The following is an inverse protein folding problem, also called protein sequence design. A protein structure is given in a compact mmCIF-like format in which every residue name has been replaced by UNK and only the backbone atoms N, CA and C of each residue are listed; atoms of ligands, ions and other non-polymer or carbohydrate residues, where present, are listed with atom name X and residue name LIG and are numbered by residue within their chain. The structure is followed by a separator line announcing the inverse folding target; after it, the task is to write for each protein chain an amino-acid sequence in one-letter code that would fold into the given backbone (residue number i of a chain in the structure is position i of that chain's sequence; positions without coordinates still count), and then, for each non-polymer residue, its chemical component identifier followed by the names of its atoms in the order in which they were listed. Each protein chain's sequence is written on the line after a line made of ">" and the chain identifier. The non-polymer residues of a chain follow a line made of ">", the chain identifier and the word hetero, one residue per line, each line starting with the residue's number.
data_IF_802584675957
#
_entry.id   IF_802584675957
#
_cell.length_a   1.000
_cell.length_b   1.000
_cell.length_c   1.000
_cell.angle_alpha   90.00
_cell.angle_beta   90.00
_cell.angle_gamma   90.00
#
_symmetry.space_group_name_H-M   'P 1'
#
loop_
_entity.id
_entity.type
_entity.pdbx_description
1 polymer ?
#
# COMPACT_ATOMS: atom_id res chain seq x y z
N UNK A 1 10.48 -35.36 5.71
CA UNK A 1 9.88 -35.85 7.11
C UNK A 1 10.87 -35.19 7.73
N UNK A 2 10.47 -33.95 8.60
CA UNK A 2 11.40 -33.30 9.53
C UNK A 2 10.35 -32.81 10.66
N UNK A 3 10.79 -33.52 11.55
CA UNK A 3 9.96 -33.68 12.75
C UNK A 3 9.82 -32.25 13.96
N UNK A 4 8.28 -32.43 14.01
CA UNK A 4 7.96 -30.94 14.54
C UNK A 4 8.56 -30.25 16.13
N UNK A 5 9.26 -31.11 16.65
CA UNK A 5 9.95 -31.76 18.02
C UNK A 5 10.68 -30.96 18.58
N UNK A 6 11.44 -29.62 17.74
CA UNK A 6 12.18 -28.72 17.76
C UNK A 6 11.99 -27.30 18.25
N UNK A 7 11.01 -26.83 18.32
CA UNK A 7 10.26 -25.54 19.25
C UNK A 7 10.10 -25.55 20.15
N UNK A 8 9.93 -26.46 21.11
CA UNK A 8 9.61 -26.52 22.34
C UNK A 8 11.46 -26.44 23.85
N UNK A 9 12.01 -25.95 23.06
CA UNK A 9 13.49 -25.90 24.25
C UNK A 9 13.89 -24.38 24.10
N UNK A 10 12.84 -23.12 24.00
CA UNK A 10 13.68 -22.16 24.13
C UNK A 10 12.73 -21.15 24.91
N UNK A 11 11.93 -21.66 26.19
CA UNK A 11 11.06 -21.15 27.41
C UNK A 11 11.75 -21.25 28.25
N UNK A 12 11.99 -20.32 29.14
CA UNK A 12 12.67 -20.59 30.22
C UNK A 12 11.55 -21.26 31.55
N UNK A 13 12.03 -22.33 32.05
CA UNK A 13 11.28 -23.11 32.89
C UNK A 13 10.28 -22.31 34.27
N UNK A 14 11.13 -21.20 34.60
CA UNK A 14 10.84 -20.32 35.07
C UNK A 14 9.35 -19.50 35.36
N UNK A 15 8.83 -19.73 33.96
CA UNK A 15 7.12 -19.14 33.93
C UNK A 15 6.00 -20.38 34.18
N UNK A 16 6.69 -21.04 34.48
CA UNK A 16 5.21 -22.58 34.11
C UNK A 16 4.33 -22.54 35.59
N UNK A 17 4.66 -21.71 36.43
CA UNK A 17 3.95 -21.86 37.81
C UNK A 17 3.40 -20.68 38.46
N UNK A 18 2.37 -20.28 37.76
CA UNK A 18 1.68 -19.15 38.44
C UNK A 18 -0.09 -18.89 38.27
N UNK A 19 -0.88 -19.97 38.25
CA UNK A 19 -2.23 -19.78 37.97
C UNK A 19 -2.56 -18.53 38.51
N UNK A 20 -2.93 -17.35 38.21
CA UNK A 20 -3.24 -16.16 38.03
C UNK A 20 -4.95 -16.19 37.14
N UNK A 21 -5.90 -16.68 37.95
CA UNK A 21 -7.27 -16.92 37.17
C UNK A 21 -7.59 -15.19 36.84
N UNK A 22 -7.02 -14.89 35.73
CA UNK A 22 -7.75 -13.51 34.96
C UNK A 22 -8.25 -14.49 33.88
N UNK A 23 -9.67 -14.36 33.48
CA UNK A 23 -10.42 -14.96 32.79
C UNK A 23 -10.20 -14.24 31.26
N UNK A 24 -10.00 -15.07 30.71
CA UNK A 24 -9.99 -14.83 28.76
C UNK A 24 -10.81 -13.55 28.21
N UNK A 25 -11.78 -13.57 29.09
CA UNK A 25 -12.82 -12.38 28.61
C UNK A 25 -12.29 -11.02 29.50
N UNK A 26 -11.54 -10.98 30.39
CA UNK A 26 -11.20 -9.56 31.03
C UNK A 26 -10.13 -9.16 30.39
N UNK A 27 -8.99 -10.21 30.18
CA UNK A 27 -7.68 -9.67 29.59
C UNK A 27 -7.64 -9.28 27.73
N UNK A 28 -9.38 -9.94 26.87
CA UNK A 28 -9.76 -9.02 25.53
C UNK A 28 -10.48 -7.98 26.25
N UNK A 29 -10.95 -7.26 26.89
CA UNK A 29 -11.59 -6.22 27.14
C UNK A 29 -10.58 -4.64 27.94
N UNK A 30 -9.45 -5.20 28.26
CA UNK A 30 -8.74 -4.30 28.71
C UNK A 30 -7.32 -4.36 27.52
N UNK A 31 -7.02 -4.75 26.62
CA UNK A 31 -6.43 -4.43 25.46
C UNK A 31 -7.49 -4.38 24.22
N UNK A 32 -8.44 -3.76 24.20
CA UNK A 32 -8.82 -3.21 22.77
C UNK A 32 -7.74 -2.22 22.52
N UNK A 33 -6.67 -2.65 21.33
CA UNK A 33 -5.80 -2.42 20.58
C UNK A 33 -6.44 -1.22 19.87
N UNK A 34 -6.41 0.13 20.57
CA UNK A 34 -7.02 1.04 19.28
C UNK A 34 -6.03 0.62 18.10
N UNK A 35 -7.04 1.07 17.21
CA UNK A 35 -6.08 0.80 15.88
C UNK A 35 -5.09 1.72 15.26
N UNK A 36 -3.74 1.32 15.73
CA UNK A 36 -2.73 2.48 15.27
C UNK A 36 -2.25 2.83 14.27
N UNK A 37 -3.73 2.31 13.07
CA UNK A 37 -3.23 2.92 11.50
C UNK A 37 -3.87 3.54 11.33
N UNK A 38 -5.50 3.78 12.10
CA UNK A 38 -6.54 4.40 12.07
C UNK A 38 -6.84 6.24 12.50
N UNK A 39 -5.11 6.35 13.14
CA UNK A 39 -4.84 7.92 12.83
C UNK A 39 -4.59 8.61 11.65
N UNK A 40 -3.98 7.91 10.99
CA UNK A 40 -3.06 7.86 9.62
C UNK A 40 -4.45 7.99 8.23
N UNK A 41 -5.31 7.26 8.72
CA UNK A 41 -6.58 7.34 7.61
C UNK A 41 -7.14 8.57 7.20
N UNK A 42 -7.48 9.60 6.72
CA UNK A 42 -8.08 10.87 5.83
C UNK A 42 -9.39 10.30 5.62
N UNK A 43 -10.82 10.78 6.11
CA UNK A 43 -11.66 11.10 6.29
C UNK A 43 -12.03 11.61 5.12
N UNK A 44 -13.57 10.97 4.51
CA UNK A 44 -13.81 11.53 3.27
C UNK A 44 -14.28 13.23 3.28
N UNK A 45 -13.62 13.64 2.61
CA UNK A 45 -14.16 15.40 2.09
C UNK A 45 -13.10 16.12 3.32
N UNK A 46 -12.55 15.49 4.16
CA UNK A 46 -11.74 16.45 5.13
C UNK A 46 -10.53 17.07 4.48
N UNK A 47 -10.43 18.54 4.65
CA UNK A 47 -9.15 19.16 4.50
C UNK A 47 -8.02 18.62 5.44
N UNK A 48 -7.34 18.18 4.37
CA UNK A 48 -5.77 18.06 5.67
C UNK A 48 -4.82 19.28 5.22
N UNK A 49 -4.03 19.79 6.66
CA UNK A 49 -2.31 20.34 5.69
C UNK A 49 -1.34 19.39 5.84
N UNK A 50 -0.51 19.06 5.36
CA UNK A 50 0.77 18.61 5.52
C UNK A 50 1.48 19.50 6.52
N UNK A 51 1.63 20.13 6.10
CA UNK A 51 2.12 20.87 7.11
C UNK A 51 1.98 20.76 8.15
N UNK A 52 1.28 20.29 9.30
CA UNK A 52 0.68 20.38 10.86
C UNK A 52 0.48 18.86 11.10
N UNK A 53 1.01 18.15 9.88
CA UNK A 53 1.11 16.66 10.18
C UNK A 53 2.24 16.25 10.27
N UNK A 54 2.71 15.19 11.47
CA UNK A 54 4.04 14.84 11.57
C UNK A 54 4.61 13.70 10.34
N UNK A 55 5.73 14.44 10.18
CA UNK A 55 7.01 13.58 9.06
C UNK A 55 7.72 12.18 9.48
N UNK A 56 7.41 12.56 11.30
CA UNK A 56 8.50 11.55 12.06
C UNK A 56 7.79 11.03 13.10
N UNK A 57 7.70 9.69 13.25
CA UNK A 57 7.51 9.47 14.70
C UNK A 57 7.93 9.68 16.10
N UNK A 58 7.43 9.87 16.95
CA UNK A 58 7.85 10.47 18.07
C UNK A 58 7.62 9.80 19.46
N UNK A 59 6.61 8.69 19.29
CA UNK A 59 6.12 7.27 20.35
C UNK A 59 7.17 6.77 20.63
N UNK A 60 7.17 6.14 21.57
CA UNK A 60 7.73 5.06 22.95
C UNK A 60 8.45 4.08 22.20
N UNK A 61 7.71 3.24 20.84
CA UNK A 61 8.17 2.39 20.01
C UNK A 61 9.59 2.59 19.93
N UNK A 62 10.79 1.72 20.38
CA UNK A 62 11.79 1.34 19.54
C UNK A 62 12.08 1.10 18.39
N UNK A 63 13.24 1.01 17.64
CA UNK A 63 13.31 0.66 16.20
C UNK A 63 13.30 -0.78 16.14
N UNK A 64 13.95 -1.37 17.16
CA UNK A 64 14.47 -2.71 17.55
C UNK A 64 12.97 -3.81 17.82
N UNK A 65 12.31 -3.49 18.44
CA UNK A 65 10.82 -4.13 18.86
C UNK A 65 10.16 -3.84 18.07
N UNK A 66 10.54 -2.34 17.17
CA UNK A 66 9.38 -2.38 15.68
C UNK A 66 9.58 -2.97 14.32
N UNK A 67 11.16 -3.46 13.96
CA UNK A 67 11.29 -4.64 13.25
C UNK A 67 10.81 -6.23 13.98
N UNK A 68 10.36 -6.37 14.93
CA UNK A 68 10.05 -8.02 15.41
C UNK A 68 9.06 -7.57 15.03
N UNK A 69 8.14 -6.37 15.64
CA UNK A 69 6.76 -6.62 15.25
C UNK A 69 6.18 -6.38 13.37
N UNK A 70 7.12 -6.00 12.71
CA UNK A 70 6.70 -6.09 11.10
C UNK A 70 7.04 -7.42 10.77
N UNK A 71 7.88 -8.48 11.30
CA UNK A 71 8.17 -9.74 10.77
C UNK A 71 6.74 -10.43 11.00
N UNK A 72 6.29 -10.35 12.25
CA UNK A 72 5.29 -10.63 12.68
C UNK A 72 3.70 -10.37 12.06
N UNK A 73 3.53 -9.00 11.36
CA UNK A 73 2.74 -8.86 10.52
C UNK A 73 3.30 -9.45 8.93
N UNK A 74 4.28 -9.62 9.06
CA UNK A 74 4.47 -10.43 7.82
C UNK A 74 4.05 -11.70 6.82
N UNK A 75 4.07 -12.53 8.70
CA UNK A 75 3.76 -13.43 8.99
C UNK A 75 2.02 -13.79 8.54
N UNK A 76 1.62 -12.51 9.41
CA UNK A 76 0.10 -12.69 8.83
C UNK A 76 -0.55 -12.30 7.57
N UNK A 77 0.05 -10.97 6.83
CA UNK A 77 0.11 -10.70 5.43
C UNK A 77 0.35 -12.17 4.73
N UNK A 78 1.25 -12.78 4.39
CA UNK A 78 1.44 -14.10 3.99
C UNK A 78 -0.02 -14.66 4.13
N UNK A 79 -0.07 -15.29 5.01
CA UNK A 79 -1.68 -16.37 5.23
C UNK A 79 -2.53 -15.99 4.70
N UNK A 80 -2.78 -14.56 4.84
CA UNK A 80 -4.34 -13.82 4.02
C UNK A 80 -4.06 -13.35 2.77
N UNK A 81 -2.49 -13.63 2.16
CA UNK A 81 -2.78 -13.74 0.81
C UNK A 81 -2.66 -15.07 0.36
N UNK A 82 -2.24 -16.06 0.91
CA UNK A 82 -2.65 -17.61 0.43
C UNK A 82 -3.95 -17.61 0.33
N UNK A 83 -4.78 -17.11 1.27
CA UNK A 83 -6.40 -17.36 1.59
C UNK A 83 -7.12 -16.32 0.23
N UNK A 84 -6.61 -15.26 0.05
CA UNK A 84 -6.64 -14.37 -1.23
C UNK A 84 -6.75 -14.79 -2.62
N UNK A 85 -5.52 -15.56 -2.58
CA UNK A 85 -4.99 -16.34 -4.01
C UNK A 85 -5.73 -17.33 -4.41
N UNK A 86 -6.50 -18.29 -2.80
CA UNK A 86 -7.19 -19.62 -3.06
C UNK A 86 -8.67 -19.18 -2.97
N UNK A 87 -9.09 -18.20 -2.75
CA UNK A 87 -10.35 -17.76 -2.93
C UNK A 87 -11.02 -17.22 -4.27
N UNK A 88 -10.20 -16.04 -4.96
CA UNK A 88 -10.03 -16.00 -6.04
C UNK A 88 -11.27 -15.17 -6.43
N UNK A 89 -11.68 -14.51 -5.73
CA UNK A 89 -13.06 -13.77 -5.80
C UNK A 89 -12.78 -12.00 -5.31
N UNK A 90 -11.79 -11.60 -5.02
CA UNK A 90 -11.39 -10.64 -4.46
C UNK A 90 -10.07 -10.29 -5.15
N UNK A 91 -9.55 -8.88 -5.20
CA UNK A 91 -8.13 -8.22 -5.19
C UNK A 91 -8.15 -7.19 -4.19
N UNK A 92 -6.71 -6.91 -4.43
CA UNK A 92 -6.17 -5.94 -2.93
C UNK A 92 -5.46 -4.75 -4.33
N UNK A 93 -5.76 -3.57 -4.16
CA UNK A 93 -4.89 -2.29 -4.94
C UNK A 93 -4.50 -1.24 -4.22
N UNK A 94 -3.03 -1.95 -4.21
CA UNK A 94 -1.99 -0.61 -2.98
C UNK A 94 -1.43 0.18 -3.99
N UNK A 95 -1.84 1.33 -3.47
CA UNK A 95 -0.82 2.74 -4.47
C UNK A 95 -0.27 3.51 -3.55
N UNK A 96 1.07 3.78 -4.32
CA UNK A 96 1.93 4.15 -3.47
C UNK A 96 2.25 5.57 -3.85
N UNK A 97 1.89 6.65 -3.41
CA UNK A 97 2.32 8.17 -3.92
C UNK A 97 3.50 8.66 -2.63
N UNK A 98 4.39 9.38 -3.02
CA UNK A 98 5.00 10.55 -2.63
C UNK A 98 6.02 11.39 -3.08
N UNK A 99 6.29 12.15 -2.58
CA UNK A 99 8.20 13.30 -3.05
C UNK A 99 8.80 12.40 -3.53
N UNK A 100 9.76 12.31 -4.69
CA UNK A 100 10.88 11.58 -4.86
C UNK A 100 11.97 11.40 -3.61
N UNK A 101 12.49 10.47 -3.15
CA UNK A 101 13.68 10.02 -2.24
C UNK A 101 12.13 9.79 -0.98
N UNK A 102 11.24 9.37 -1.20
CA UNK A 102 10.68 8.85 0.22
C UNK A 102 10.69 7.48 0.69
N UNK A 103 11.48 6.59 -0.42
CA UNK A 103 11.48 5.80 -0.32
C UNK A 103 10.45 4.03 -0.31
N UNK A 104 9.56 4.71 -1.69
CA UNK A 104 8.55 3.98 -2.13
C UNK A 104 9.26 2.58 -2.46
N UNK A 105 9.75 2.31 -3.37
CA UNK A 105 10.13 1.05 -3.83
C UNK A 105 10.85 0.22 -2.78
N UNK A 106 11.73 0.87 -1.50
CA UNK A 106 12.13 -0.12 -0.30
C UNK A 106 11.22 -0.01 0.63
N UNK A 107 10.18 0.73 1.13
CA UNK A 107 8.28 0.19 1.72
C UNK A 107 8.19 -1.53 0.74
N UNK A 108 7.80 -0.75 -0.60
CA UNK A 108 7.33 -1.85 -1.43
C UNK A 108 7.49 -3.07 -1.32
N UNK A 109 9.56 -3.35 -1.18
CA UNK A 109 9.71 -4.59 -0.96
C UNK A 109 10.06 -5.36 0.27
N UNK A 110 9.76 -4.24 1.60
CA UNK A 110 9.77 -4.58 2.26
C UNK A 110 8.42 -5.02 3.05
N UNK A 111 7.76 -4.21 3.08
CA UNK A 111 6.51 -5.17 2.87
C UNK A 111 5.89 -6.13 2.20
N UNK A 112 6.08 -6.38 0.97
CA UNK A 112 5.36 -7.40 0.30
C UNK A 112 7.06 -8.81 0.52
N UNK A 113 7.79 -8.45 1.19
CA UNK A 113 8.80 -9.21 1.51
C UNK A 113 8.04 -10.81 2.20
N UNK A 114 8.44 -12.05 1.54
CA UNK A 114 7.74 -13.08 2.26
C UNK A 114 6.82 -13.60 1.99
N UNK A 115 6.10 -12.92 1.06
CA UNK A 115 4.71 -13.26 -0.21
C UNK A 115 4.63 -14.15 -1.16
N UNK A 116 4.03 -14.52 -1.48
CA UNK A 116 4.42 -15.49 -2.42
C UNK A 116 4.44 -14.69 -4.11
N UNK A 117 5.13 -14.46 -4.54
CA UNK A 117 5.40 -13.51 -5.67
C UNK A 117 4.40 -13.66 -6.67
N UNK A 118 3.43 -15.03 -7.29
CA UNK A 118 2.01 -15.73 -7.50
C UNK A 118 1.33 -14.63 -7.56
N UNK A 119 1.03 -14.43 -6.53
CA UNK A 119 -0.30 -13.77 -5.91
C UNK A 119 0.09 -12.21 -5.57
N UNK A 120 1.09 -11.69 -6.37
CA UNK A 120 1.57 -10.30 -6.31
C UNK A 120 1.84 -9.43 -7.57
N UNK A 121 1.44 -8.48 -7.98
CA UNK A 121 1.64 -7.73 -9.16
C UNK A 121 1.74 -6.14 -8.71
N UNK A 122 3.31 -5.98 -9.50
CA UNK A 122 4.27 -4.67 -9.37
C UNK A 122 3.87 -3.59 -10.19
N UNK A 123 3.70 -2.99 -10.58
CA UNK A 123 3.73 -1.64 -11.56
C UNK A 123 4.58 -0.43 -11.52
N UNK A 124 4.90 -0.45 -12.05
CA UNK A 124 5.66 0.72 -11.89
C UNK A 124 5.74 1.83 -12.76
N UNK A 125 5.08 2.89 -12.10
CA UNK A 125 4.23 3.95 -13.69
C UNK A 125 5.75 4.92 -13.84
N UNK A 126 6.05 5.59 -15.04
CA UNK A 126 6.70 6.30 -15.54
C UNK A 126 6.24 7.57 -16.36
N UNK A 127 6.56 8.42 -17.07
CA UNK A 127 6.43 8.97 -17.80
C UNK A 127 5.68 8.57 -18.83
N UNK A 128 4.63 8.77 -19.17
CA UNK A 128 3.24 8.12 -20.14
C UNK A 128 3.84 8.08 -22.17
N UNK A 129 3.98 6.62 -22.66
CA UNK A 129 4.91 6.70 -24.06
C UNK A 129 3.67 7.21 -25.10
N UNK A 130 3.63 7.11 -26.21
CA UNK A 130 2.82 7.48 -27.36
C UNK A 130 1.74 7.22 -27.24
N UNK A 131 1.17 5.10 -27.36
CA UNK A 131 0.53 4.66 -27.02
C UNK A 131 -0.83 4.43 -25.98
N UNK A 132 0.37 5.03 -24.73
CA UNK A 132 -0.49 5.46 -23.60
C UNK A 132 -1.19 7.00 -23.45
N UNK A 133 -0.29 8.14 -24.27
CA UNK A 133 -1.01 9.41 -24.55
C UNK A 133 -2.67 9.32 -25.81
N UNK A 134 -2.30 7.91 -26.53
CA UNK A 134 -3.34 8.11 -27.56
C UNK A 134 -4.72 7.51 -27.05
N UNK A 135 -4.72 7.52 -25.55
CA UNK A 135 -5.65 7.17 -24.70
C UNK A 135 -6.14 7.80 -23.57
N UNK A 136 -7.10 7.32 -23.07
CA UNK A 136 -7.29 8.01 -22.01
C UNK A 136 -6.68 8.18 -20.31
N UNK A 137 -6.31 8.90 -19.94
CA UNK A 137 -5.59 9.08 -18.75
C UNK A 137 -5.66 7.36 -17.43
N UNK A 138 -6.54 7.16 -17.55
CA UNK A 138 -6.46 5.73 -16.85
C UNK A 138 -6.65 4.45 -17.72
N UNK A 139 -6.64 4.32 -18.70
CA UNK A 139 -6.45 3.12 -19.90
C UNK A 139 -5.17 2.58 -19.10
N UNK A 140 -3.92 2.73 -19.01
CA UNK A 140 -2.33 2.27 -18.57
C UNK A 140 -2.79 2.02 -17.33
N UNK A 141 -3.23 2.65 -16.38
CA UNK A 141 -4.01 2.09 -15.17
C UNK A 141 -4.70 0.90 -14.98
N UNK A 142 -5.74 1.22 -16.12
CA UNK A 142 -6.63 -0.28 -16.21
C UNK A 142 -6.13 -1.37 -16.14
N UNK A 143 -4.85 -1.21 -17.28
CA UNK A 143 -4.87 -2.68 -17.82
C UNK A 143 -3.51 -3.17 -16.57
N UNK A 144 -3.17 -2.66 -16.03
CA UNK A 144 -2.35 -2.67 -14.67
C UNK A 144 -3.08 -3.33 -13.53
N UNK A 145 -4.21 -3.47 -13.64
CA UNK A 145 -5.11 -3.95 -12.55
C UNK A 145 -4.71 -5.44 -12.18
N UNK A 146 -5.05 -5.47 -10.27
CA UNK A 146 -5.00 -6.69 -9.90
C UNK A 146 -6.01 -8.09 -10.80
N UNK A 147 -5.78 -9.53 -11.55
CA UNK A 147 -6.68 -10.12 -10.91
C UNK A 147 -7.20 -10.80 -10.01
N UNK A 148 -8.28 -10.90 -9.84
CA UNK A 148 -9.02 -11.52 -8.40
C UNK A 148 -7.78 -12.61 -8.59
N UNK A 149 -8.12 -12.50 -6.54
CA UNK A 149 -6.88 -13.60 -6.38
C UNK A 149 -5.31 -12.94 -5.72
N UNK A 150 -5.16 -11.87 -6.46
CA UNK A 150 -4.09 -11.02 -6.56
C UNK A 150 -3.93 -9.77 -5.58
N UNK A 151 -2.87 -9.27 -5.06
CA UNK A 151 -2.49 -7.91 -4.41
C UNK A 151 -1.53 -7.11 -5.62
N UNK A 152 -2.20 -6.29 -6.03
CA UNK A 152 -1.44 -5.37 -7.00
C UNK A 152 -0.83 -3.95 -6.37
N UNK A 153 0.29 -3.57 -6.94
CA UNK A 153 1.01 -2.70 -6.43
C UNK A 153 1.17 -1.43 -7.71
N UNK A 154 0.44 -0.36 -7.19
CA UNK A 154 0.99 0.71 -8.07
C UNK A 154 1.91 1.83 -7.65
N UNK A 155 3.57 1.60 -7.83
CA UNK A 155 4.23 2.67 -7.28
C UNK A 155 4.01 4.01 -8.28
N UNK A 156 3.63 4.73 -7.90
CA UNK A 156 2.68 6.00 -8.74
C UNK A 156 1.74 5.25 -9.39
N UNK A 157 1.07 6.03 -9.99
CA UNK A 157 -0.61 5.99 -10.49
C UNK A 157 -1.08 6.72 -10.86
N UNK A 158 -2.37 6.70 -12.19
CA UNK A 158 -3.27 7.92 -11.87
C UNK A 158 -3.23 9.29 -11.23
N UNK A 159 -2.87 8.97 -10.24
CA UNK A 159 -3.00 10.07 -9.77
C UNK A 159 -1.88 10.93 -9.83
N UNK A 160 -0.36 10.83 -10.87
CA UNK A 160 0.26 11.44 -11.20
C UNK A 160 -0.39 12.94 -11.90
N UNK A 161 -2.06 12.35 -12.71
CA UNK A 161 -2.13 13.50 -13.86
C UNK A 161 -2.91 14.27 -12.83
N UNK A 162 -3.10 14.40 -11.33
CA UNK A 162 -3.38 15.62 -10.55
C UNK A 162 -2.37 15.60 -9.80
N UNK A 163 -1.30 14.92 -9.61
CA UNK A 163 -0.31 15.75 -8.81
C UNK A 163 0.89 15.97 -9.98
N UNK A 164 1.66 15.84 -10.52
CA UNK A 164 2.62 15.80 -11.64
C UNK A 164 1.88 16.78 -12.22
N UNK A 165 1.13 16.88 -13.21
CA UNK A 165 0.13 17.56 -14.39
C UNK A 165 -0.41 18.97 -13.53
N UNK A 166 -0.36 18.66 -11.64
CA UNK A 166 -1.14 19.71 -11.19
C UNK A 166 0.13 21.54 -11.07
N UNK A 167 1.15 20.12 -10.78
CA UNK A 167 2.21 21.12 -11.01
C UNK A 167 2.63 21.81 -12.50
N UNK A 168 2.71 21.08 -13.06
CA UNK A 168 2.98 20.85 -14.70
C UNK A 168 2.18 21.04 -15.69
N UNK A 169 1.11 22.00 -16.09
CA UNK A 169 -0.09 21.96 -16.55
C UNK A 169 0.02 21.89 -18.23
N UNK A 170 1.32 22.02 -18.09
CA UNK A 170 1.79 22.00 -19.84
C UNK A 170 1.95 20.23 -20.03
N UNK A 171 1.89 19.18 -19.37
CA UNK A 171 1.60 17.36 -19.57
C UNK A 171 0.83 17.70 -19.99
N UNK A 172 -0.50 18.27 -19.72
CA UNK A 172 -1.92 17.96 -20.29
C UNK A 172 -2.22 18.09 -21.24
N UNK A 173 -1.08 19.24 -21.95
CA UNK A 173 -1.82 19.55 -23.46
C UNK A 173 -1.05 18.01 -24.64
N UNK A 174 -0.55 17.52 -23.94
CA UNK A 174 0.26 15.93 -24.74
C UNK A 174 -1.29 14.54 -24.77
N UNK A 175 -2.19 15.39 -24.10
CA UNK A 175 -3.71 14.27 -23.76
C UNK A 175 -4.63 14.66 -24.39
N UNK A 176 -4.01 15.54 -25.46
CA UNK A 176 -5.07 15.76 -26.60
C UNK A 176 -6.22 16.53 -26.70
N UNK A 177 -6.64 16.60 -25.13
CA UNK A 177 -8.03 16.67 -25.04
C UNK A 177 -8.56 17.60 -25.27
N UNK A 178 -9.78 17.33 -26.18
CA UNK A 178 -11.04 18.63 -26.62
C UNK A 178 -10.96 19.86 -26.26
N UNK A 179 -10.96 21.00 -26.74
CA UNK A 179 -11.10 22.20 -26.06
C UNK A 179 -9.81 22.85 -24.94
N UNK A 180 -8.46 21.47 -24.32
CA UNK A 180 -7.81 21.73 -23.54
C UNK A 180 -6.75 21.94 -24.21
N UNK A 181 -6.31 22.91 -25.23
CA UNK A 181 -5.30 23.24 -26.44
C UNK A 181 -3.96 23.92 -25.76
N UNK A 182 -4.56 24.98 -24.41
CA UNK A 182 -3.58 25.61 -23.87
C UNK A 182 -3.41 25.63 -22.82
N UNK A 183 -2.42 25.77 -21.75
CA UNK A 183 -2.45 25.69 -20.23
C UNK A 183 -3.77 26.88 -19.49
N UNK A 184 -3.58 28.02 -20.13
CA UNK A 184 -4.96 28.96 -19.53
C UNK A 184 -6.33 28.30 -19.65
N UNK A 185 -6.52 27.24 -20.70
CA UNK A 185 -7.81 26.47 -20.09
C UNK A 185 -8.13 25.66 -19.52
N UNK A 186 -6.54 25.28 -18.70
CA UNK A 186 -7.35 23.98 -18.00
C UNK A 186 -7.12 24.64 -16.49
N UNK A 187 -8.55 25.38 -16.06
CA UNK A 187 -9.36 25.50 -15.23
C UNK A 187 -9.87 24.63 -14.23
N UNK A 188 -10.09 25.25 -12.82
CA UNK A 188 -10.94 24.43 -11.59
C UNK A 188 -12.00 23.53 -12.02
N UNK A 189 -12.75 23.71 -13.06
CA UNK A 189 -13.54 22.99 -13.82
C UNK A 189 -13.25 21.30 -14.68
N UNK A 190 -12.11 21.51 -15.02
CA UNK A 190 -10.94 21.11 -15.46
C UNK A 190 -10.70 19.41 -14.53
N UNK A 191 -9.91 20.43 -13.49
CA UNK A 191 -9.60 19.43 -12.39
C UNK A 191 -10.74 18.80 -11.26
N UNK A 192 -11.97 19.56 -11.47
CA UNK A 192 -12.72 18.81 -10.50
C UNK A 192 -13.47 17.53 -11.53
N UNK A 193 -13.79 17.88 -12.44
CA UNK A 193 -13.83 16.57 -13.80
C UNK A 193 -12.68 15.29 -13.72
N UNK A 194 -11.65 16.09 -13.39
CA UNK A 194 -10.21 14.74 -13.73
C UNK A 194 -10.48 14.02 -12.06
N UNK A 195 -10.84 14.47 -10.56
CA UNK A 195 -11.04 13.95 -9.65
C UNK A 195 -12.41 12.87 -9.39
N UNK A 196 -13.45 13.47 -10.37
CA UNK A 196 -14.54 12.93 -10.46
C UNK A 196 -14.16 11.63 -11.01
N UNK A 197 -13.39 11.40 -12.23
CA UNK A 197 -13.31 10.59 -13.10
C UNK A 197 -12.25 9.42 -12.17
N UNK A 198 -11.43 9.91 -11.02
CA UNK A 198 -10.55 9.13 -10.63
C UNK A 198 -11.96 8.48 -9.29
N UNK A 199 -12.49 8.77 -8.99
CA UNK A 199 -13.57 8.46 -7.78
C UNK A 199 -14.57 7.67 -8.40
N UNK A 200 -15.21 8.16 -9.57
CA UNK A 200 -15.94 6.99 -10.58
C UNK A 200 -14.61 5.69 -10.51
N UNK A 201 -13.58 5.77 -10.96
CA UNK A 201 -13.16 4.53 -11.42
C UNK A 201 -12.79 3.71 -10.07
N UNK A 202 -12.07 4.26 -9.30
CA UNK A 202 -11.84 3.81 -7.76
C UNK A 202 -13.08 3.31 -7.55
N UNK A 203 -14.29 3.84 -7.25
CA UNK A 203 -15.44 3.17 -7.21
C UNK A 203 -15.73 2.50 -8.27
N UNK A 204 -16.09 2.32 -8.98
CA UNK A 204 -16.08 1.12 -9.92
C UNK A 204 -15.33 -0.44 -9.39
N UNK A 205 -13.98 -0.23 -9.46
CA UNK A 205 -12.82 -1.19 -9.04
C UNK A 205 -13.60 -1.83 -7.72
N UNK A 206 -14.21 -1.09 -6.55
CA UNK A 206 -14.88 -1.30 -5.31
C UNK A 206 -16.07 -2.27 -5.53
N UNK A 207 -16.85 -2.16 -6.56
CA UNK A 207 -18.27 -2.53 -6.98
C UNK A 207 -17.85 -3.90 -7.26
N UNK A 208 -16.64 -4.47 -7.75
CA UNK A 208 -16.55 -5.13 -8.59
C UNK A 208 -15.46 -6.27 -7.76
N UNK A 209 -15.28 -6.04 -6.62
CA UNK A 209 -14.65 -6.75 -5.80
C UNK A 209 -13.09 -6.44 -5.49
N UNK A 210 -12.67 -5.30 -6.37
CA UNK A 210 -10.99 -5.33 -5.96
C UNK A 210 -11.18 -3.64 -4.38
N UNK A 211 -10.44 -4.46 -3.52
CA UNK A 211 -10.60 -2.99 -2.49
C UNK A 211 -9.32 -2.50 -2.90
N UNK A 212 -9.58 -0.89 -2.55
CA UNK A 212 -8.28 -0.18 -2.78
C UNK A 212 -7.54 0.77 -1.80
N UNK A 213 -7.23 0.79 -1.06
CA UNK A 213 -5.91 1.47 -0.44
C UNK A 213 -4.84 2.67 -0.94
N UNK A 214 -4.62 4.11 -0.51
CA UNK A 214 -3.76 4.96 -1.07
C UNK A 214 -3.02 5.28 0.29
N UNK A 215 -1.84 4.73 0.01
CA UNK A 215 -0.50 5.17 0.88
C UNK A 215 0.13 6.37 0.62
N UNK A 216 0.35 7.57 1.27
CA UNK A 216 1.44 8.37 0.97
C UNK A 216 2.72 8.81 1.95
N UNK A 217 3.69 8.44 1.37
CA UNK A 217 4.81 8.84 2.19
C UNK A 217 5.35 10.02 2.36
N UNK A 218 4.93 10.66 3.91
CA UNK A 218 4.77 11.92 3.86
C UNK A 218 6.23 11.67 4.46
N UNK A 219 7.21 12.68 3.74
CA UNK A 219 8.81 12.91 4.08
C UNK A 219 8.77 14.44 4.57
N UNK A 220 9.96 14.83 5.05
CA UNK A 220 10.02 16.24 5.45
C UNK A 220 11.39 16.80 4.44
N UNK A 221 11.22 18.42 3.78
CA UNK A 221 12.34 18.50 3.23
C UNK A 221 13.52 18.21 3.25
N UNK A 222 13.73 18.34 4.65
CA UNK A 222 15.32 18.18 5.42
C UNK A 222 15.15 16.96 4.96
N UNK A 223 14.63 15.80 5.22
CA UNK A 223 14.81 14.10 4.93
C UNK A 223 15.49 13.85 3.85
N UNK A 224 14.08 14.99 2.64
CA UNK A 224 14.59 14.66 1.71
C UNK A 224 15.97 15.21 0.91
N UNK A 225 16.77 15.75 1.49
CA UNK A 225 17.80 16.79 1.01
C UNK A 225 19.09 15.70 1.44
N UNK A 226 18.74 15.40 2.99
CA UNK A 226 19.94 14.65 3.27
C UNK A 226 19.59 13.17 2.28
N UNK A 227 18.61 12.49 1.64
CA UNK A 227 18.31 11.28 1.35
C UNK A 227 19.49 11.47 -0.17
N UNK A 228 19.13 12.88 -0.67
CA UNK A 228 19.90 13.26 -2.24
C UNK A 228 21.27 13.10 -1.77
N UNK A 229 21.35 13.67 -0.95
CA UNK A 229 23.42 14.18 -0.60
C UNK A 229 23.93 12.10 -0.69
N UNK A 230 22.79 11.35 0.57
CA UNK A 230 23.47 10.18 0.62
C UNK A 230 23.45 9.01 -0.70
N UNK A 231 22.65 9.52 -1.79
CA UNK A 231 22.65 9.20 -3.37
C UNK A 231 23.69 9.71 -4.01
N UNK A 232 24.31 10.59 -3.77
CA UNK A 232 25.06 11.59 -4.37
C UNK A 232 26.18 11.03 -4.00
N UNK A 233 26.38 10.96 -2.65
CA UNK A 233 27.87 10.89 -2.04
C UNK A 233 27.93 9.23 -2.33
N UNK A 234 27.43 8.21 -2.64
CA UNK A 234 27.53 6.94 -2.24
C UNK A 234 27.17 6.22 -4.36
N UNK A 235 28.50 5.96 -4.76
CA UNK A 235 28.53 5.18 -5.93
C UNK A 235 28.06 4.36 -6.55
N UNK A 236 27.49 3.20 -5.70
CA UNK A 236 26.03 2.06 -5.49
C UNK A 236 24.77 3.04 -6.17
N UNK A 237 24.42 3.89 -5.46
CA UNK A 237 23.38 4.99 -5.83
C UNK A 237 23.39 5.75 -6.61
N UNK A 238 24.23 6.38 -7.13
CA UNK A 238 24.18 7.82 -7.82
C UNK A 238 23.26 7.77 -9.38
N UNK A 239 22.94 6.27 -9.96
CA UNK A 239 21.86 5.76 -10.78
C UNK A 239 20.49 6.24 -10.16
N UNK A 240 20.00 6.50 -9.18
CA UNK A 240 19.15 7.11 -8.44
C UNK A 240 19.08 8.39 -8.41
N UNK A 241 19.59 8.98 -8.99
CA UNK A 241 19.73 10.67 -8.80
C UNK A 241 19.87 11.21 -10.41
N UNK A 242 18.74 11.87 -10.33
CA UNK A 242 19.13 12.67 -11.78
C UNK A 242 18.65 14.27 -11.19
N UNK A 243 19.16 15.11 -12.23
CA UNK A 243 19.16 16.60 -12.02
C UNK A 243 17.58 17.27 -12.01
N UNK A 244 16.84 16.53 -12.22
CA UNK A 244 15.18 16.51 -12.62
C UNK A 244 14.68 17.05 -10.93
N UNK A 245 15.26 15.83 -10.05
CA UNK A 245 14.84 15.59 -8.86
C UNK A 245 14.94 17.47 -8.05
N UNK A 246 15.95 17.69 -8.16
CA UNK A 246 16.16 19.12 -7.89
C UNK A 246 15.12 20.05 -8.31
N UNK A 247 14.31 20.07 -9.84
CA UNK A 247 13.64 20.70 -10.38
C UNK A 247 12.61 20.80 -9.63
N UNK A 248 11.69 19.74 -9.12
CA UNK A 248 10.42 18.86 -8.64
C UNK A 248 10.92 19.58 -7.30
N UNK A 249 11.98 19.10 -6.56
CA UNK A 249 12.22 19.78 -5.12
C UNK A 249 11.95 21.23 -4.83
N UNK A 250 12.35 21.82 -5.92
CA UNK A 250 11.80 24.06 -5.87
C UNK A 250 10.36 24.06 -6.01
N UNK A 251 9.50 22.80 -6.59
CA UNK A 251 8.01 23.53 -6.28
C UNK A 251 7.39 22.25 -5.49
N UNK A 252 8.30 22.08 -4.36
CA UNK A 252 7.66 21.49 -3.23
C UNK A 252 6.34 22.16 -2.75
N UNK A 253 5.89 23.33 -2.51
CA UNK A 253 5.02 24.10 -1.98
C UNK A 253 3.77 23.32 -2.50
N UNK A 254 4.01 23.74 -4.58
CA UNK A 254 3.00 23.12 -5.31
C UNK A 254 2.87 21.97 -5.25
N UNK A 255 3.67 20.95 -4.99
CA UNK A 255 3.41 19.34 -4.44
C UNK A 255 2.41 19.04 -2.96
N UNK A 256 3.01 19.85 -2.55
CA UNK A 256 2.08 20.00 -1.20
C UNK A 256 0.51 20.25 -1.26
N UNK A 257 0.40 21.45 -1.80
CA UNK A 257 -0.79 21.75 -2.17
C UNK A 257 -1.66 20.64 -3.21
N UNK A 258 -1.16 20.07 -4.30
CA UNK A 258 -1.54 19.29 -5.15
C UNK A 258 -1.88 18.27 -4.41
N UNK A 259 -1.39 17.52 -3.35
CA UNK A 259 -1.48 16.24 -2.66
C UNK A 259 -2.65 16.35 -1.42
N UNK A 260 -2.59 17.41 -0.61
CA UNK A 260 -3.40 18.35 -0.16
C UNK A 260 -5.25 17.90 -0.67
N UNK A 261 -5.15 18.28 -1.88
CA UNK A 261 -6.53 18.59 -2.54
C UNK A 261 -6.73 17.34 -2.78
N UNK A 262 -5.69 15.94 -3.26
CA UNK A 262 -5.69 14.90 -3.82
C UNK A 262 -6.28 14.24 -2.68
N UNK A 263 -6.35 14.80 -1.54
CA UNK A 263 -6.72 13.67 -0.44
C UNK A 263 -8.06 14.12 0.21
N UNK A 264 -8.43 15.41 0.05
CA UNK A 264 -9.58 15.58 0.27
C UNK A 264 -10.31 15.71 -0.90
N UNK A 265 -10.30 15.31 -1.81
CA UNK A 265 -11.14 14.94 -3.50
C UNK A 265 -11.36 13.75 -3.50
N UNK A 266 -10.40 12.83 -3.06
CA UNK A 266 -10.76 11.78 -3.62
C UNK A 266 -10.96 10.34 -2.48
N UNK A 267 -10.01 10.73 -0.97
CA UNK A 267 -10.03 9.51 0.33
C UNK A 267 -11.95 9.72 0.39
N UNK A 268 -12.39 7.95 0.38
CA UNK A 268 -14.06 8.16 0.39
C UNK A 268 -13.21 6.99 1.00
N UNK A 269 -14.84 6.53 2.10
CA UNK A 269 -14.75 5.14 2.96
C UNK A 269 -14.05 4.11 2.54
N UNK A 270 -14.73 3.88 1.08
CA UNK A 270 -14.41 2.64 0.25
C UNK A 270 -13.06 2.47 -0.19
N UNK A 271 -12.47 3.61 -0.37
CA UNK A 271 -10.62 3.85 -0.96
C UNK A 271 -10.21 4.99 -0.34
N UNK A 272 -9.86 4.70 0.87
CA UNK A 272 -9.16 5.48 1.78
C UNK A 272 -7.15 6.13 1.54
N UNK A 273 -6.95 7.16 1.89
CA UNK A 273 -5.75 7.57 1.88
C UNK A 273 -5.29 7.29 3.09
N UNK A 274 -4.31 7.01 3.61
CA UNK A 274 -3.44 6.63 4.14
C UNK A 274 -2.03 7.91 4.32
N UNK A 275 -1.65 8.41 5.25
CA UNK A 275 -0.85 9.80 5.22
C UNK A 275 0.42 9.06 6.09
N UNK A 276 1.50 9.01 5.76
CA UNK A 276 2.74 7.64 6.64
C UNK A 276 3.43 8.64 6.95
N UNK A 277 3.81 9.02 8.18
CA UNK A 277 4.96 9.78 8.51
C UNK A 277 6.95 8.63 7.69
N UNK A 278 7.20 9.45 6.92
CA UNK A 278 8.08 8.88 6.57
C UNK A 278 9.45 8.95 6.81
N UNK A 279 10.20 9.85 7.56
CA UNK A 279 11.26 9.82 8.03
C UNK A 279 12.31 8.97 8.98
N UNK A 280 11.34 8.27 9.15
CA UNK A 280 11.97 6.80 9.90
C UNK A 280 11.30 5.66 8.89
N UNK A 281 12.22 5.63 8.42
CA UNK A 281 12.08 4.26 7.00
C UNK A 281 11.17 3.09 7.94
N UNK A 282 11.87 2.21 8.66
CA UNK A 282 11.28 1.51 9.67
C UNK A 282 9.85 1.33 10.36
N UNK A 283 9.52 2.88 10.60
CA UNK A 283 7.91 2.80 11.15
C UNK A 283 7.30 3.00 10.36
N UNK A 284 7.51 3.78 8.98
CA UNK A 284 7.08 3.90 7.30
C UNK A 284 6.45 2.30 7.25
N UNK A 285 7.47 1.91 7.21
CA UNK A 285 7.72 -0.07 6.97
C UNK A 285 6.24 -0.57 8.11
N UNK A 286 6.10 -0.74 8.80
CA UNK A 286 5.75 -1.17 10.06
C UNK A 286 3.94 -0.83 10.06
N UNK A 287 4.04 0.27 9.50
CA UNK A 287 2.88 0.79 9.51
C UNK A 287 1.97 0.64 8.47
N UNK A 288 2.19 0.69 7.00
CA UNK A 288 2.17 0.10 5.83
C UNK A 288 2.28 -1.48 6.28
N UNK A 289 2.90 -1.66 6.65
CA UNK A 289 2.57 -3.59 6.81
C UNK A 289 1.42 -3.82 7.52
N UNK A 290 1.06 -3.00 8.58
CA UNK A 290 -0.09 -2.63 9.67
C UNK A 290 -1.19 -2.91 8.66
N UNK A 291 -1.51 -1.54 7.81
CA UNK A 291 -2.64 -1.33 7.35
C UNK A 291 -2.61 -2.47 6.11
N UNK A 292 -2.15 -2.74 5.50
CA UNK A 292 -2.20 -4.09 4.49
C UNK A 292 -2.91 -5.33 5.28
N UNK A 293 -2.21 -6.10 6.57
CA UNK A 293 -2.91 -6.88 7.12
C UNK A 293 -4.07 -6.68 7.72
N UNK A 294 -4.10 -5.49 8.20
CA UNK A 294 -5.33 -4.91 8.95
C UNK A 294 -6.68 -5.26 7.37
N UNK A 295 -6.69 -4.64 6.26
CA UNK A 295 -7.17 -4.77 5.03
C UNK A 295 -7.82 -6.03 4.67
N UNK A 296 -6.57 -7.17 4.81
CA UNK A 296 -6.55 -8.35 4.33
C UNK A 296 -7.58 -9.11 5.19
N UNK A 297 -7.39 -8.60 6.62
CA UNK A 297 -8.31 -9.37 7.48
C UNK A 297 -9.48 -8.74 7.07
N UNK A 298 -10.20 -7.31 7.41
CA UNK A 298 -11.18 -6.97 6.73
C UNK A 298 -12.10 -7.54 5.55
N UNK A 299 -11.50 -8.38 4.51
CA UNK A 299 -11.89 -9.05 3.60
C UNK A 299 -12.45 -10.44 4.35
N UNK A 300 -12.17 -10.98 5.50
CA UNK A 300 -12.35 -12.47 6.10
C UNK A 300 -12.55 -13.24 5.18
N UNK A 301 -11.29 -13.35 4.60
CA UNK A 301 -10.97 -14.31 3.46
C UNK A 301 -10.93 -15.53 4.37
N UNK A 302 -11.56 -16.89 3.30
CA UNK A 302 -10.89 -18.44 3.99
C UNK A 302 -11.06 -18.98 2.69
N UNK A 303 -10.67 -20.47 3.08
CA UNK A 303 -9.85 -20.79 1.81
C UNK A 303 -11.38 -21.89 1.10
N UNK A 304 -11.62 -22.02 -0.04
CA UNK A 304 -12.75 -22.46 -0.72
C UNK A 304 -12.50 -24.16 -0.17
N UNK A 305 -13.67 -24.18 0.44
CA UNK A 305 -14.54 -25.87 0.56
C UNK A 305 -14.49 -26.80 -0.45
N UNK A 306 -14.28 -28.15 0.12
CA UNK A 306 -14.28 -28.65 -1.40
C UNK A 306 -16.09 -29.10 -1.14
N UNK A 307 -16.37 -29.54 -2.15
CA UNK A 307 -17.88 -29.93 -2.78
C UNK A 307 -17.82 -31.46 -1.50
N UNK A 308 -19.22 -31.60 -1.08
CA UNK A 308 -19.47 -33.09 -0.24
C UNK A 308 -19.22 -34.62 -0.95
N UNK A 309 -18.92 -34.41 -2.21
CA UNK A 309 -18.57 -35.72 -3.23
C UNK A 309 -16.64 -35.62 -3.00
N UNK A 310 -16.40 -34.36 -3.33
CA UNK A 310 -15.09 -34.58 -3.77
C UNK A 310 -14.36 -34.87 -1.97
N UNK A 311 -15.22 -34.16 -0.91
CA UNK A 311 -14.61 -35.03 0.67
C UNK A 311 -14.32 -36.12 0.44
N UNK A 312 -15.13 -37.16 -0.29
CA UNK A 312 -15.77 -38.33 0.45
C UNK A 312 -14.72 -39.06 -0.26
N UNK A 313 -14.39 -38.52 -1.70
CA UNK A 313 -13.21 -38.63 -2.56
C UNK A 313 -11.62 -38.58 -2.23
N UNK A 314 -11.78 -37.94 -1.17
CA UNK A 314 -9.94 -37.75 -0.56
C UNK A 314 -9.92 -39.33 0.24
N UNK A 315 -10.24 -39.85 0.82
CA UNK A 315 -10.05 -40.82 1.45
C UNK A 315 -9.95 -42.11 0.37
N UNK A 316 -10.75 -42.12 -0.76
CA UNK A 316 -10.36 -42.89 -1.72
C UNK A 316 -8.67 -42.40 -1.81
N UNK A 317 -8.39 -41.76 -2.68
CA UNK A 317 -7.40 -41.28 -2.96
C UNK A 317 -6.06 -41.19 -2.51
N UNK A 318 -6.65 -41.00 -1.25
CA UNK A 318 -5.54 -40.79 -0.27
C UNK A 318 -5.31 -42.78 0.12
N UNK A 319 -5.78 -43.28 0.23
CA UNK A 319 -5.76 -44.91 -0.12
C UNK A 319 -5.35 -45.41 -1.52
N UNK A 320 -5.17 -45.06 -2.40
CA UNK A 320 -4.61 -45.52 -3.50
C UNK A 320 -3.47 -44.48 -3.62
N UNK A 321 -3.03 -43.78 -2.98
CA UNK A 321 -1.58 -43.11 -3.01
C UNK A 321 -0.19 -43.74 -1.91
N UNK A 322 -1.38 -44.28 -1.05
CA UNK A 322 -0.92 -45.39 0.18
C UNK A 322 -0.14 -46.73 -0.48
N UNK A 323 -0.93 -47.28 -1.34
CA UNK A 323 -1.14 -48.65 -1.63
C UNK A 323 0.18 -48.61 -3.31
N UNK A 324 0.37 -47.27 -4.12
CA UNK A 324 1.38 -47.06 -5.28
C UNK A 324 2.55 -47.93 -4.62
N UNK A 325 3.32 -48.74 -5.07
CA UNK A 325 4.57 -49.71 -5.47
C UNK A 325 5.51 -48.41 -5.59
#
# INVERSE_FOLDING_TARGET
>A
MFGFDQIEKIVPLSLQNKQIGISRVAFKKKYSMKDETAQYRVSSGKKVKLSKLPTTYSGKLEKEAGKLKMEEVKLSINKSQEKLYASGNRSLLIIFQAMDAAGKDSAIEHVMSGVNPQGCQVYNFKTPNEEEYAHDFLWRHYRALPEKGRIGIHNRSHYENVLVCKVHPEYILKENIPGYDQVSKIDNDFWKARYESIKSFEQHLTNNGTTVIKIFLHLSKEEQKQRFLDRINDPEKNWKFAGGDLVERKAWEDYQRAYEQAFEETSTESCPWYIIPADKKWYARLMISKIVDNTLKELKLEFPGLEDKELENLSTYKTQLLEEK
#
